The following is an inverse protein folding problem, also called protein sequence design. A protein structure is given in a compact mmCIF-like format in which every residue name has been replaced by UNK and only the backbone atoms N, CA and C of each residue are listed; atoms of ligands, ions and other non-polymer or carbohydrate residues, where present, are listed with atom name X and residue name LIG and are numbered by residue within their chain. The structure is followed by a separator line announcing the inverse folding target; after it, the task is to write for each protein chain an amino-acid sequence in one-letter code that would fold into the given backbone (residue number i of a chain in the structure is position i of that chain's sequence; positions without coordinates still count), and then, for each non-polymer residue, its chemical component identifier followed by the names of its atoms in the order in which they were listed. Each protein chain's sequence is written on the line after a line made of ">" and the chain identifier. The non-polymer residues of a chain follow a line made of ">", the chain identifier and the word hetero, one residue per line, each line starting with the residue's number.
data_IF_653218549947
#
_entry.id   IF_653218549947
#
_cell.length_a   1.000
_cell.length_b   1.000
_cell.length_c   1.000
_cell.angle_alpha   90.00
_cell.angle_beta   90.00
_cell.angle_gamma   90.00
#
_symmetry.space_group_name_H-M   'P 1'
#
loop_
_entity.id
_entity.type
_entity.pdbx_description
1 polymer ?
#
# COMPACT_ATOMS: atom_id res chain seq x y z
N UNK A 1 -15.68 2.21 -20.07
CA UNK A 1 -15.14 1.03 -18.90
C UNK A 1 -14.75 2.36 -17.65
N UNK A 2 -13.52 3.05 -17.78
CA UNK A 2 -13.57 3.88 -16.77
C UNK A 2 -14.79 4.76 -15.80
N UNK A 3 -15.75 5.10 -16.91
CA UNK A 3 -16.92 5.63 -15.99
C UNK A 3 -17.62 4.94 -15.07
N UNK A 4 -18.13 3.52 -15.66
CA UNK A 4 -18.15 2.72 -14.75
C UNK A 4 -17.60 2.64 -13.49
N UNK A 5 -16.32 2.65 -13.23
CA UNK A 5 -15.20 2.37 -12.36
C UNK A 5 -15.50 3.34 -11.48
N UNK A 6 -15.92 4.95 -12.04
CA UNK A 6 -16.07 6.10 -11.50
C UNK A 6 -17.31 6.23 -10.95
N UNK A 7 -18.29 5.99 -11.58
CA UNK A 7 -19.88 5.68 -11.01
C UNK A 7 -19.87 4.52 -9.53
N UNK A 8 -19.59 3.95 -9.30
CA UNK A 8 -19.19 2.50 -8.65
C UNK A 8 -18.27 2.93 -7.27
N UNK A 9 -17.49 3.67 -7.62
CA UNK A 9 -16.02 4.17 -6.26
C UNK A 9 -16.69 5.25 -5.44
N UNK A 10 -16.95 4.88 -4.29
CA UNK A 10 -16.79 5.91 -2.68
C UNK A 10 -15.82 7.12 -3.35
N UNK A 11 -14.70 7.12 -3.78
CA UNK A 11 -13.74 8.07 -3.95
C UNK A 11 -14.00 9.08 -5.05
N UNK A 12 -14.89 8.37 -5.87
CA UNK A 12 -15.13 9.59 -7.25
C UNK A 12 -16.52 9.89 -7.16
N UNK A 13 -17.62 9.45 -6.52
CA UNK A 13 -18.80 9.63 -6.33
C UNK A 13 -19.13 9.81 -5.10
N UNK A 14 -20.03 10.95 -4.85
CA UNK A 14 -19.45 11.25 -3.31
C UNK A 14 -21.26 10.60 -2.61
N UNK A 15 -22.17 10.61 -3.47
CA UNK A 15 -23.34 9.99 -3.15
C UNK A 15 -22.90 8.42 -2.43
N UNK A 16 -22.29 7.82 -3.18
CA UNK A 16 -21.75 6.75 -2.71
C UNK A 16 -20.59 6.83 -1.53
N UNK A 17 -19.95 8.05 -1.33
CA UNK A 17 -18.84 8.02 -0.55
C UNK A 17 -19.88 7.86 1.30
N UNK A 18 -20.68 9.03 1.18
CA UNK A 18 -21.92 9.38 2.00
C UNK A 18 -22.59 7.95 2.28
N UNK A 19 -23.17 7.07 1.63
CA UNK A 19 -23.80 6.57 1.72
C UNK A 19 -22.98 5.23 2.52
N UNK A 20 -21.86 5.04 2.20
CA UNK A 20 -21.31 4.11 2.78
C UNK A 20 -20.63 4.53 4.21
N UNK A 21 -20.33 5.61 4.54
CA UNK A 21 -19.80 6.22 5.90
C UNK A 21 -21.19 5.63 6.60
N UNK A 22 -22.31 6.29 5.98
CA UNK A 22 -23.57 5.54 7.02
C UNK A 22 -23.87 4.21 7.04
N UNK A 23 -23.47 3.50 6.26
CA UNK A 23 -23.34 1.96 6.38
C UNK A 23 -22.45 1.32 7.68
N UNK A 24 -20.93 2.22 7.50
CA UNK A 24 -19.87 1.85 8.45
C UNK A 24 -20.30 2.35 10.18
N UNK A 25 -20.93 3.87 9.76
CA UNK A 25 -21.37 3.99 11.62
C UNK A 25 -22.47 2.85 11.70
N UNK A 26 -23.52 2.34 11.36
CA UNK A 26 -24.22 1.41 12.08
C UNK A 26 -23.45 0.14 12.47
N UNK A 27 -22.26 0.32 11.97
CA UNK A 27 -21.80 -0.77 12.39
C UNK A 27 -20.72 -0.55 13.48
N UNK A 28 -20.20 0.87 13.53
CA UNK A 28 -19.32 0.99 14.52
C UNK A 28 -19.55 1.73 15.78
N UNK A 29 -21.05 2.03 15.31
CA UNK A 29 -21.50 3.09 16.45
C UNK A 29 -21.14 4.52 16.73
N UNK A 30 -20.37 5.31 15.51
CA UNK A 30 -19.41 6.20 15.53
C UNK A 30 -20.08 6.97 14.44
N UNK A 31 -20.44 8.89 14.90
CA UNK A 31 -20.56 9.05 13.64
C UNK A 31 -19.27 9.75 12.52
N UNK A 32 -19.97 9.27 11.46
CA UNK A 32 -18.64 9.27 10.74
C UNK A 32 -19.09 9.84 8.93
N UNK A 33 -20.18 9.88 8.77
CA UNK A 33 -20.68 10.39 7.59
C UNK A 33 -19.96 12.09 7.11
N UNK A 34 -20.07 13.01 8.27
CA UNK A 34 -18.85 14.19 8.23
C UNK A 34 -18.04 14.21 8.08
N UNK A 35 -17.32 12.93 7.34
CA UNK A 35 -16.29 12.89 6.60
C UNK A 35 -16.14 13.24 5.15
N UNK A 36 -17.42 12.38 5.00
CA UNK A 36 -18.11 13.06 3.10
C UNK A 36 -19.16 13.66 2.90
N UNK A 37 -19.76 14.05 3.83
CA UNK A 37 -20.57 15.30 3.82
C UNK A 37 -20.61 16.41 2.93
N UNK A 38 -21.59 16.81 2.37
CA UNK A 38 -21.12 18.14 1.45
C UNK A 38 -20.86 17.58 0.25
N UNK A 39 -20.07 16.68 0.19
CA UNK A 39 -19.81 15.79 -1.49
C UNK A 39 -20.82 15.14 -2.18
N UNK A 40 -22.06 15.13 -1.88
CA UNK A 40 -23.14 14.15 -2.31
C UNK A 40 -23.21 14.07 -3.58
N UNK A 41 -23.58 15.59 -4.14
CA UNK A 41 -23.52 15.63 -5.91
C UNK A 41 -22.40 15.70 -6.67
N UNK A 42 -21.19 15.36 -6.07
CA UNK A 42 -20.13 15.14 -6.64
C UNK A 42 -19.59 14.15 -7.31
N UNK A 43 -19.53 14.22 -8.90
CA UNK A 43 -19.19 12.95 -9.75
C UNK A 43 -18.00 13.42 -10.18
N UNK A 44 -17.35 12.47 -10.37
CA UNK A 44 -16.02 12.81 -11.14
C UNK A 44 -16.07 10.94 -12.58
N UNK A 45 -16.36 12.32 -13.69
CA UNK A 45 -16.41 11.48 -14.66
C UNK A 45 -14.46 11.33 -15.55
N UNK A 46 -14.71 10.65 -16.46
CA UNK A 46 -13.45 10.49 -17.08
C UNK A 46 -13.33 11.37 -17.48
N UNK A 47 -14.46 12.33 -18.59
CA UNK A 47 -13.94 13.48 -19.04
C UNK A 47 -13.33 15.30 -18.24
N UNK A 48 -13.86 14.77 -16.96
CA UNK A 48 -13.21 15.67 -15.98
C UNK A 48 -11.62 15.59 -15.87
N UNK A 49 -11.51 13.87 -15.63
CA UNK A 49 -10.00 13.59 -15.13
C UNK A 49 -9.30 14.15 -17.23
N UNK A 50 -9.76 14.29 -18.04
CA UNK A 50 -8.67 14.50 -18.97
C UNK A 50 -8.31 16.08 -19.01
N UNK A 51 -9.73 16.88 -18.65
CA UNK A 51 -9.29 18.25 -18.58
C UNK A 51 -8.65 18.68 -17.08
N UNK A 52 -8.43 17.89 -16.06
CA UNK A 52 -7.36 18.50 -15.14
C UNK A 52 -6.86 16.88 -14.35
N UNK A 53 -6.03 16.95 -13.36
CA UNK A 53 -6.44 16.15 -12.29
C UNK A 53 -7.38 16.49 -11.14
N UNK A 54 -8.24 15.83 -10.78
CA UNK A 54 -9.03 16.08 -10.14
C UNK A 54 -8.98 15.37 -8.56
N UNK A 55 -8.92 16.11 -7.74
CA UNK A 55 -9.07 15.20 -5.91
C UNK A 55 -10.28 14.10 -5.66
N UNK A 56 -9.72 13.33 -5.42
CA UNK A 56 -10.75 12.35 -5.22
C UNK A 56 -11.48 13.15 -4.01
N UNK A 57 -13.07 11.90 -3.37
CA UNK A 57 -13.16 12.30 -2.23
C UNK A 57 -13.06 10.82 -0.93
N UNK A 58 -13.02 11.78 -0.05
CA UNK A 58 -12.79 10.72 1.29
C UNK A 58 -13.48 9.47 0.77
N UNK A 59 -13.59 8.85 2.04
CA UNK A 59 -14.35 7.58 1.67
C UNK A 59 -14.33 6.36 2.26
N UNK A 60 -15.19 5.12 3.18
CA UNK A 60 -14.70 4.47 3.69
C UNK A 60 -14.25 3.21 3.93
N UNK A 61 -13.90 3.26 2.42
CA UNK A 61 -12.67 2.12 2.36
C UNK A 61 -11.27 2.43 2.45
N UNK A 62 -11.26 3.39 2.79
CA UNK A 62 -9.70 3.94 3.28
C UNK A 62 -9.91 4.51 4.84
N UNK A 63 -8.72 4.89 5.18
CA UNK A 63 -8.38 4.86 6.98
C UNK A 63 -7.88 6.69 6.67
N UNK A 64 -7.66 7.28 5.73
CA UNK A 64 -7.39 8.87 6.03
C UNK A 64 -8.33 9.47 5.95
N UNK A 65 -8.23 10.57 6.13
CA UNK A 65 -9.46 11.60 5.54
C UNK A 65 -8.32 12.90 4.62
N UNK A 66 -9.20 13.35 3.58
CA UNK A 66 -8.51 14.62 3.46
C UNK A 66 -9.87 15.83 3.48
N UNK A 67 -11.07 15.39 4.28
CA UNK A 67 -11.76 16.56 4.76
C UNK A 67 -11.31 17.50 5.45
N UNK A 68 -11.70 18.95 4.89
CA UNK A 68 -11.73 19.86 5.59
C UNK A 68 -10.22 20.69 4.92
N UNK A 69 -9.47 20.25 3.78
CA UNK A 69 -8.47 20.59 3.07
C UNK A 69 -7.11 19.78 3.02
N UNK A 70 -6.81 19.04 4.51
CA UNK A 70 -6.22 18.47 4.92
C UNK A 70 -4.83 17.48 4.03
N UNK A 71 -4.05 17.20 3.76
CA UNK A 71 -3.25 16.09 2.99
C UNK A 71 -3.85 14.54 4.03
N UNK A 72 -4.42 14.04 3.13
CA UNK A 72 -4.21 12.49 3.42
C UNK A 72 -3.07 11.91 4.65
N UNK A 73 -3.59 11.93 5.89
CA UNK A 73 -2.74 10.38 6.03
C UNK A 73 -3.36 9.16 6.83
N UNK A 74 -2.65 8.24 6.84
CA UNK A 74 -3.22 6.68 6.90
C UNK A 74 -3.65 6.77 8.38
N UNK A 75 -5.00 5.88 8.67
CA UNK A 75 -5.42 5.47 10.05
C UNK A 75 -5.78 6.78 11.15
N UNK A 76 -5.94 8.21 9.91
CA UNK A 76 -6.77 9.39 10.71
C UNK A 76 -8.13 8.86 10.91
N UNK A 77 -8.54 8.08 10.32
CA UNK A 77 -10.20 7.69 10.71
C UNK A 77 -9.94 6.97 12.09
N UNK A 78 -9.43 5.67 11.73
CA UNK A 78 -9.26 5.24 13.07
C UNK A 78 -8.64 5.73 14.50
N UNK A 79 -7.88 6.91 14.38
CA UNK A 79 -7.05 7.10 15.16
C UNK A 79 -8.05 8.60 15.79
N UNK A 80 -8.29 9.65 14.90
CA UNK A 80 -9.37 10.65 15.29
C UNK A 80 -10.80 10.37 15.03
N UNK A 81 -11.32 9.87 14.82
CA UNK A 81 -13.00 9.01 14.44
C UNK A 81 -13.03 8.11 15.59
N UNK A 82 -12.27 7.09 15.98
CA UNK A 82 -12.47 6.09 16.69
C UNK A 82 -12.89 4.76 15.91
N UNK A 83 -13.00 4.98 14.87
CA UNK A 83 -12.89 3.83 13.87
C UNK A 83 -12.46 2.92 14.55
N UNK A 84 -12.50 1.39 14.63
CA UNK A 84 -11.84 -0.12 15.13
C UNK A 84 -10.83 -0.16 13.85
N UNK A 85 -9.63 -1.01 14.54
CA UNK A 85 -9.06 -1.35 13.26
C UNK A 85 -9.64 -2.83 12.92
N UNK A 86 -9.34 -2.96 11.61
CA UNK A 86 -10.22 -4.60 11.10
C UNK A 86 -9.12 -5.93 11.91
N UNK A 87 -9.02 -5.51 13.21
CA UNK A 87 -8.00 -6.77 14.19
C UNK A 87 -8.44 -7.64 15.06
N UNK A 88 -8.79 -8.56 15.75
CA UNK A 88 -9.19 -9.07 16.56
C UNK A 88 -9.69 -8.11 17.77
N UNK A 89 -8.54 -7.36 18.48
CA UNK A 89 -9.19 -6.63 19.54
C UNK A 89 -9.48 -5.40 19.09
N UNK A 90 -9.78 -4.82 17.65
CA UNK A 90 -9.79 -3.67 17.39
C UNK A 90 -9.19 -2.59 17.33
N UNK A 91 -7.96 -3.26 17.64
CA UNK A 91 -6.51 -1.82 17.67
C UNK A 91 -5.22 -1.96 17.17
N UNK A 92 -4.27 -1.19 17.23
CA UNK A 92 -3.16 -1.85 16.70
C UNK A 92 -2.52 -3.19 17.75
N UNK A 93 -2.79 -4.31 16.87
CA UNK A 93 -2.62 -5.87 17.13
C UNK A 93 -1.16 -5.99 17.86
N UNK A 94 -0.50 -5.72 18.37
CA UNK A 94 0.79 -5.94 18.90
C UNK A 94 1.12 -7.41 19.99
N UNK A 95 0.18 -8.06 19.82
CA UNK A 95 -0.24 -9.73 20.64
C UNK A 95 -0.60 -10.24 19.53
N UNK A 96 0.13 -11.64 18.66
CA UNK A 96 -0.52 -12.76 17.75
C UNK A 96 -0.15 -13.70 18.42
N UNK A 97 -1.71 -14.16 19.21
CA UNK A 97 -2.08 -15.73 19.38
C UNK A 97 -2.03 -16.71 18.35
N UNK A 98 -2.18 -16.76 17.14
CA UNK A 98 -2.42 -17.86 16.14
C UNK A 98 -1.68 -18.55 16.35
N UNK A 99 -1.99 -19.83 16.85
CA UNK A 99 -1.39 -20.91 16.87
C UNK A 99 -0.04 -21.32 16.08
N UNK A 100 -0.19 -20.63 14.74
CA UNK A 100 1.30 -20.44 13.72
C UNK A 100 1.88 -19.61 14.10
N UNK A 101 1.64 -18.39 14.53
CA UNK A 101 2.43 -17.66 15.06
C UNK A 101 3.41 -17.54 16.33
N UNK A 102 2.33 -18.68 17.33
CA UNK A 102 2.87 -18.68 18.50
C UNK A 102 3.98 -19.94 18.11
N UNK A 103 3.82 -21.30 17.23
CA UNK A 103 4.70 -22.08 16.92
C UNK A 103 6.38 -21.75 16.31
N UNK A 104 6.25 -20.42 15.76
CA UNK A 104 7.56 -19.25 15.46
C UNK A 104 7.90 -18.28 16.36
N UNK A 105 7.57 -18.28 17.41
CA UNK A 105 7.62 -17.36 18.67
C UNK A 105 7.54 -16.19 18.06
N UNK A 106 6.64 -16.29 17.11
CA UNK A 106 6.49 -14.74 16.65
C UNK A 106 5.24 -13.58 17.29
N UNK A 107 5.22 -14.41 18.41
CA UNK A 107 3.64 -13.41 19.32
C UNK A 107 4.01 -11.80 19.68
N UNK A 108 5.17 -11.42 19.63
CA UNK A 108 5.62 -10.45 19.99
C UNK A 108 6.90 -9.74 19.09
N UNK A 109 7.26 -8.34 18.64
CA UNK A 109 8.10 -8.19 17.81
C UNK A 109 8.98 -8.53 18.01
N UNK A 110 10.65 -9.50 17.54
CA UNK A 110 11.89 -9.99 17.68
C UNK A 110 12.58 -9.55 16.97
N UNK A 111 13.89 -10.03 17.10
CA UNK A 111 15.03 -9.72 15.77
C UNK A 111 14.61 -11.61 15.35
N UNK A 112 14.77 -11.27 14.07
CA UNK A 112 15.43 -12.57 12.95
C UNK A 112 16.28 -12.48 12.19
N UNK A 113 17.60 -13.19 12.81
CA UNK A 113 18.67 -12.52 11.51
C UNK A 113 18.16 -13.47 10.76
N UNK A 114 18.87 -12.44 9.51
CA UNK A 114 18.60 -13.33 7.79
C UNK A 114 19.21 -14.80 8.17
N UNK A 115 18.13 -15.54 7.06
CA UNK A 115 18.46 -16.94 6.86
C UNK A 115 19.62 -17.17 6.05
N UNK A 116 20.30 -18.30 6.12
CA UNK A 116 21.34 -18.93 5.58
C UNK A 116 21.16 -20.05 4.57
N UNK A 117 20.39 -19.27 3.63
CA UNK A 117 19.91 -20.05 2.28
C UNK A 117 20.78 -21.17 1.52
N UNK A 118 22.26 -20.52 1.34
CA UNK A 118 23.31 -21.78 1.20
C UNK A 118 22.90 -22.96 2.15
N UNK A 119 22.99 -23.13 3.62
CA UNK A 119 22.85 -24.17 4.08
C UNK A 119 21.26 -24.72 4.26
N UNK A 120 19.93 -23.69 4.01
CA UNK A 120 19.02 -24.44 3.92
C UNK A 120 18.72 -25.20 2.66
N UNK A 121 19.49 -24.85 1.41
CA UNK A 121 18.97 -25.56 0.32
C UNK A 121 20.16 -26.55 -0.10
N UNK A 122 21.27 -26.81 0.65
CA UNK A 122 21.96 -27.38 0.40
C UNK A 122 22.91 -27.03 -0.95
N UNK A 123 23.45 -25.52 -0.78
CA UNK A 123 23.87 -25.04 -2.31
C UNK A 123 25.54 -25.86 -2.04
N UNK A 124 26.27 -26.24 -3.03
CA UNK A 124 27.34 -26.61 -3.46
C UNK A 124 28.63 -25.20 -2.82
N UNK A 125 29.43 -25.42 -2.27
CA UNK A 125 30.80 -24.49 -1.69
C UNK A 125 31.22 -23.88 -3.07
N UNK A 126 31.04 -23.22 -3.80
CA UNK A 126 31.91 -21.94 -4.50
C UNK A 126 33.10 -22.04 -4.66
N UNK A 127 34.11 -22.55 -5.54
CA UNK A 127 35.52 -22.64 -5.46
C UNK A 127 35.85 -23.59 -6.20
N UNK A 128 37.12 -23.35 -7.03
CA UNK A 128 38.08 -23.41 -8.47
C UNK A 128 39.49 -22.79 -8.15
N UNK A 129 40.08 -22.93 -8.88
CA UNK A 129 41.89 -22.02 -8.72
C UNK A 129 41.79 -20.56 -9.02
N UNK A 130 41.53 -19.78 -8.24
CA UNK A 130 41.39 -18.55 -8.15
C UNK A 130 40.55 -17.71 -6.41
N UNK A 131 40.84 -16.44 -6.51
CA UNK A 131 39.80 -16.25 -5.77
C UNK A 131 38.60 -15.65 -5.59
N UNK A 132 37.56 -16.43 -4.11
CA UNK A 132 36.20 -16.15 -4.74
C UNK A 132 35.53 -15.49 -3.54
N UNK A 133 34.58 -14.69 -3.64
CA UNK A 133 33.90 -13.85 -2.41
C UNK A 133 32.55 -13.97 -2.78
N UNK A 134 32.12 -14.14 -1.61
CA UNK A 134 30.23 -14.42 -1.33
C UNK A 134 30.21 -12.51 -0.65
N UNK A 135 28.92 -11.96 -0.97
CA UNK A 135 28.49 -11.11 -0.89
C UNK A 135 26.62 -11.46 -0.97
N UNK A 136 25.84 -10.23 -0.31
CA UNK A 136 24.93 -10.32 0.00
C UNK A 136 24.19 -9.98 -1.29
N UNK A 137 23.30 -10.45 -2.06
CA UNK A 137 22.61 -9.89 -3.46
C UNK A 137 21.44 -8.95 -3.14
N UNK A 138 21.12 -8.21 -3.49
CA UNK A 138 20.38 -6.68 -3.32
C UNK A 138 19.71 -6.45 -4.50
N UNK A 139 18.19 -6.76 -4.61
CA UNK A 139 17.97 -6.12 -5.80
C UNK A 139 16.99 -4.59 -5.68
N UNK A 140 17.48 -3.40 -5.22
CA UNK A 140 16.62 -2.58 -4.95
C UNK A 140 16.29 -2.11 -6.04
N UNK A 141 14.79 -1.04 -5.99
CA UNK A 141 14.71 -0.36 -7.50
C UNK A 141 15.46 0.26 -7.94
N UNK A 142 15.35 0.20 -9.06
CA UNK A 142 16.54 1.05 -9.84
C UNK A 142 15.78 2.33 -9.94
N UNK A 143 16.51 3.30 -9.98
CA UNK A 143 16.22 5.02 -10.76
C UNK A 143 15.77 4.95 -12.05
N UNK A 144 16.64 3.98 -13.37
CA UNK A 144 15.76 4.33 -14.41
C UNK A 144 15.49 3.33 -15.13
N UNK A 145 14.26 2.61 -14.34
CA UNK A 145 13.30 1.91 -14.87
C UNK A 145 12.48 1.96 -13.65
N UNK A 146 11.20 1.57 -13.98
CA UNK A 146 9.96 1.35 -13.17
C UNK A 146 9.84 -0.52 -13.73
N UNK A 147 10.32 -1.09 -12.89
CA UNK A 147 10.51 -2.69 -12.76
C UNK A 147 11.42 -2.47 -14.12
N UNK A 148 10.89 -3.42 -14.63
CA UNK A 148 11.13 -3.73 -16.58
C UNK A 148 10.47 -2.77 -17.56
N UNK A 149 9.58 -2.20 -17.37
CA UNK A 149 9.64 -0.70 -17.52
C UNK A 149 10.15 0.05 -17.87
N UNK A 150 10.92 0.43 -18.88
CA UNK A 150 11.71 1.35 -19.47
C UNK A 150 13.05 1.04 -19.63
N UNK A 151 13.40 -0.37 -19.20
CA UNK A 151 14.71 -0.94 -19.02
C UNK A 151 15.69 -0.64 -20.04
N UNK A 152 14.63 -1.14 -21.24
CA UNK A 152 15.47 -1.27 -22.33
C UNK A 152 15.29 0.35 -23.24
N UNK A 153 14.76 1.20 -23.00
CA UNK A 153 14.57 2.82 -23.54
C UNK A 153 15.69 3.23 -23.29
N UNK A 154 15.96 3.67 -24.59
CA UNK A 154 17.03 4.40 -25.03
C UNK A 154 17.50 5.55 -24.39
N UNK A 155 16.86 5.85 -23.72
CA UNK A 155 16.78 7.50 -22.88
C UNK A 155 17.41 7.37 -22.08
N UNK A 156 16.81 6.38 -21.08
CA UNK A 156 16.93 5.91 -19.76
C UNK A 156 18.45 5.40 -19.84
N UNK A 157 18.90 3.71 -21.18
CA UNK A 157 19.79 3.88 -21.24
C UNK A 157 21.00 4.66 -21.17
N UNK A 158 20.91 5.73 -22.38
CA UNK A 158 21.94 6.96 -21.57
C UNK A 158 21.94 7.67 -21.31
N UNK A 159 21.21 8.19 -20.07
CA UNK A 159 21.86 8.80 -18.89
C UNK A 159 22.18 7.17 -17.93
N UNK A 160 21.92 6.41 -18.32
CA UNK A 160 22.34 5.15 -17.42
C UNK A 160 23.98 4.39 -17.69
N UNK A 161 24.30 3.30 -17.34
CA UNK A 161 25.43 2.60 -17.78
C UNK A 161 24.93 1.57 -19.45
N UNK A 162 24.02 2.66 -19.87
CA UNK A 162 23.44 0.90 -21.49
C UNK A 162 23.36 -0.13 -21.08
N UNK A 163 23.71 -0.29 -20.00
CA UNK A 163 23.18 -1.54 -19.71
C UNK A 163 22.67 -2.10 -18.09
N UNK A 164 22.19 -3.51 -18.04
CA UNK A 164 21.63 -3.76 -16.62
C UNK A 164 22.75 -3.56 -15.64
N UNK A 165 23.12 -2.92 -14.37
CA UNK A 165 23.96 -2.45 -13.81
C UNK A 165 23.97 -3.95 -12.77
N UNK A 166 24.83 -5.14 -13.60
CA UNK A 166 25.29 -6.19 -12.54
C UNK A 166 25.76 -7.36 -13.51
N UNK A 167 26.47 -7.60 -14.53
CA UNK A 167 26.83 -8.31 -15.31
C UNK A 167 28.53 -8.69 -14.92
#
# INVERSE_FOLDING_TARGET
>A
MADVILALSGTSNGRLAVEGFHQLERRTGRRLAHLAEGSEERRITYADTQARPVPVITSPEWSGSETGGRRYAPFTVNIEELKPFHTLTGRMHFYLDHDWVEELGEQLPIYRPPLDMSRLFGEPRLGGDGAVLTVRYLTPHSKWSIHSEYQDNLLMLSLSRAVPPCG
#
